data_IF_191738345545
#
_entry.id   IF_191738345545
#
_cell.length_a   1.000
_cell.length_b   1.000
_cell.length_c   1.000
_cell.angle_alpha   90.00
_cell.angle_beta   90.00
_cell.angle_gamma   90.00
#
_symmetry.space_group_name_H-M   'P 1'
#
loop_
_entity.id
_entity.type
_entity.pdbx_description
1 polymer ?
#
# COMPACT_ATOMS: atom_id res chain seq x y z
N UNK A 1 0.98 -10.90 11.46
CA UNK A 1 2.35 -10.15 11.24
C UNK A 1 2.79 -9.09 11.99
N UNK A 2 4.09 -8.89 13.23
CA UNK A 2 4.62 -7.57 14.21
C UNK A 2 5.39 -6.81 13.45
N UNK A 3 6.18 -7.28 12.19
CA UNK A 3 7.31 -6.23 11.42
C UNK A 3 6.42 -4.84 11.18
N UNK A 4 6.89 -4.01 10.90
CA UNK A 4 6.36 -2.53 10.06
C UNK A 4 6.19 -3.16 8.58
N UNK A 5 4.41 -3.04 8.44
CA UNK A 5 4.52 -3.10 6.61
C UNK A 5 3.64 -1.64 6.14
N UNK A 6 3.76 -2.12 4.99
CA UNK A 6 3.23 -1.12 4.06
C UNK A 6 2.50 -1.60 3.25
N UNK A 7 0.88 -1.44 2.81
CA UNK A 7 0.33 -2.08 1.81
C UNK A 7 0.34 -0.93 0.59
N UNK A 8 0.03 -1.05 -0.67
CA UNK A 8 -0.10 -0.06 -1.21
C UNK A 8 -1.08 -1.11 -2.35
N UNK A 9 -2.39 0.25 -2.74
CA UNK A 9 -3.04 -0.44 -3.77
C UNK A 9 -3.61 0.86 -5.36
N UNK A 10 -4.36 0.00 -5.68
CA UNK A 10 -4.59 0.86 -7.34
C UNK A 10 -5.77 1.35 -6.82
N UNK A 11 -6.42 2.61 -6.58
CA UNK A 11 -7.54 3.32 -6.10
C UNK A 11 -8.50 2.91 -8.06
N UNK A 12 -8.16 2.51 -8.85
CA UNK A 12 -9.12 2.53 -9.88
C UNK A 12 -9.13 0.86 -9.86
N UNK A 13 -8.33 -0.42 -8.95
CA UNK A 13 -8.51 -1.67 -9.51
C UNK A 13 -9.34 -2.06 -8.09
N UNK A 14 -9.39 -3.68 -8.51
CA UNK A 14 -9.93 -4.67 -8.17
C UNK A 14 -10.45 -4.52 -6.45
N UNK A 15 -9.60 -4.08 -5.82
CA UNK A 15 -9.60 -3.53 -4.24
C UNK A 15 -10.86 -2.59 -3.48
N UNK A 16 -11.14 -1.92 -4.42
CA UNK A 16 -12.14 -1.11 -4.17
C UNK A 16 -13.32 -1.44 -3.73
N UNK A 17 -14.31 -2.41 -4.07
CA UNK A 17 -15.59 -2.72 -3.96
C UNK A 17 -16.11 -2.93 -2.85
N UNK A 18 -15.61 -3.32 -1.68
CA UNK A 18 -16.17 -4.03 -0.59
C UNK A 18 -15.22 -3.69 0.78
N UNK A 19 -13.76 -3.35 1.01
CA UNK A 19 -13.24 -3.45 2.05
C UNK A 19 -11.63 -2.52 1.69
N UNK A 20 -11.45 -1.52 2.17
CA UNK A 20 -9.89 -1.55 1.76
C UNK A 20 -8.66 -2.18 1.91
N UNK A 21 -7.86 -2.58 0.78
CA UNK A 21 -6.75 -3.62 1.35
C UNK A 21 -5.87 -3.26 2.43
N UNK A 22 -6.19 -2.30 3.19
CA UNK A 22 -5.51 -1.58 4.59
C UNK A 22 -6.15 -2.33 5.36
N UNK A 23 -7.58 -2.15 5.32
CA UNK A 23 -8.57 -2.89 6.56
C UNK A 23 -8.03 -4.60 6.16
N UNK A 24 -8.51 -5.60 5.67
CA UNK A 24 -8.10 -6.88 5.57
C UNK A 24 -6.81 -6.73 5.55
N UNK A 25 -5.41 -6.29 5.43
CA UNK A 25 -4.39 -6.26 5.97
C UNK A 25 -4.38 -6.43 7.46
N UNK A 26 -5.03 -5.36 8.34
CA UNK A 26 -5.07 -5.06 9.66
C UNK A 26 -5.67 -6.23 10.20
N UNK A 27 -6.32 -7.23 9.79
CA UNK A 27 -6.79 -8.61 10.19
C UNK A 27 -5.38 -9.47 10.97
N UNK A 28 -4.13 -9.23 10.21
CA UNK A 28 -3.24 -9.95 10.08
C UNK A 28 -2.56 -9.48 10.68
N UNK A 29 -1.87 -8.13 10.50
CA UNK A 29 -0.48 -7.43 11.05
C UNK A 29 -1.42 -6.55 11.80
N UNK A 30 -0.42 -6.30 13.45
CA UNK A 30 -0.44 -5.60 14.13
C UNK A 30 0.31 -4.15 14.36
N UNK A 31 1.37 -3.70 12.66
CA UNK A 31 2.13 -2.50 12.31
C UNK A 31 1.89 -2.48 10.70
N UNK A 32 0.16 -2.22 10.53
CA UNK A 32 0.13 -1.84 9.11
C UNK A 32 -0.12 -0.32 8.51
N UNK A 33 0.77 0.11 7.73
CA UNK A 33 0.07 1.25 7.03
C UNK A 33 -0.41 1.02 5.56
N UNK A 34 -0.93 1.77 4.87
CA UNK A 34 -0.98 1.97 3.66
C UNK A 34 -2.05 2.92 3.11
N UNK A 35 -1.27 2.61 1.59
CA UNK A 35 -2.73 4.00 0.98
C UNK A 35 -2.77 4.10 -0.72
N UNK A 36 -3.96 4.21 -1.33
CA UNK A 36 -4.12 3.84 -2.49
C UNK A 36 -3.17 4.78 -3.27
N UNK A 37 -2.66 4.56 -4.67
CA UNK A 37 -1.87 4.85 -5.60
C UNK A 37 -3.11 5.21 -6.73
N UNK A 38 -3.47 6.28 -7.73
CA UNK A 38 -3.90 6.73 -8.78
C UNK A 38 -3.41 5.81 -10.21
N UNK A 39 -3.62 4.39 -9.45
CA UNK A 39 -3.23 3.47 -10.77
C UNK A 39 -4.15 2.67 -11.03
N UNK A 40 -4.28 1.56 -11.97
CA UNK A 40 -4.67 0.20 -11.88
C UNK A 40 -4.03 -0.91 -11.09
N UNK A 41 -3.87 -2.29 -11.60
CA UNK A 41 -2.88 -3.17 -10.82
C UNK A 41 -1.45 -2.98 -10.83
N UNK A 42 -1.39 -2.41 -11.88
CA UNK A 42 0.65 -2.22 -12.33
C UNK A 42 1.04 -1.21 -11.45
N UNK A 43 0.73 -0.49 -10.37
CA UNK A 43 1.53 0.42 -9.96
C UNK A 43 2.62 0.86 -9.96
N UNK A 44 3.66 0.16 -9.71
CA UNK A 44 5.62 0.50 -10.64
C UNK A 44 5.31 0.48 -12.10
N UNK A 45 4.61 0.72 -12.86
CA UNK A 45 4.21 0.96 -14.07
C UNK A 45 3.65 2.38 -14.48
N UNK A 46 1.88 2.03 -13.94
CA UNK A 46 1.05 3.01 -14.04
C UNK A 46 1.59 4.52 -13.52
N UNK A 47 2.25 4.30 -12.05
CA UNK A 47 2.31 5.32 -11.42
C UNK A 47 3.41 5.06 -10.85
N UNK A 48 5.35 5.23 -11.80
CA UNK A 48 6.23 4.54 -10.77
C UNK A 48 6.55 5.62 -9.93
N UNK A 49 6.51 7.11 -9.80
CA UNK A 49 6.82 8.06 -9.08
C UNK A 49 5.95 8.45 -7.41
N UNK A 50 4.79 8.00 -7.50
CA UNK A 50 3.93 7.74 -6.40
C UNK A 50 4.32 6.47 -5.61
N UNK A 51 4.71 5.37 -6.31
CA UNK A 51 5.13 4.30 -5.80
C UNK A 51 6.14 4.28 -5.30
N UNK A 52 7.40 4.60 -6.08
CA UNK A 52 8.91 4.64 -5.78
C UNK A 52 8.74 5.38 -4.15
N UNK A 53 7.85 6.99 -4.55
CA UNK A 53 7.83 7.57 -3.32
C UNK A 53 7.46 6.78 -1.67
N UNK A 54 6.62 6.10 -1.99
CA UNK A 54 5.78 5.61 -1.04
C UNK A 54 7.03 4.63 -0.27
N UNK A 55 7.37 3.63 -1.51
CA UNK A 55 8.39 2.39 -1.06
C UNK A 55 9.27 3.41 -0.33
N UNK A 56 9.99 4.78 -0.53
CA UNK A 56 11.08 5.06 0.05
C UNK A 56 11.21 5.24 1.25
N UNK A 57 9.97 6.67 1.80
CA UNK A 57 9.47 6.86 2.74
C UNK A 57 9.45 5.73 3.81
N UNK A 58 8.73 4.66 3.43
CA UNK A 58 8.91 3.44 4.65
C UNK A 58 10.16 2.83 4.20
N UNK A 59 10.87 2.58 3.81
CA UNK A 59 12.24 1.62 4.22
C UNK A 59 13.08 2.93 4.90
N UNK A 60 13.00 4.28 4.64
CA UNK A 60 14.17 4.97 4.98
C UNK A 60 13.61 5.72 6.13
N UNK A 61 12.58 5.55 6.73
CA UNK A 61 11.84 5.64 7.87
C UNK A 61 12.58 4.96 9.15
N UNK A 62 13.38 5.65 9.97
CA UNK A 62 14.15 5.04 10.82
C UNK A 62 13.32 4.83 12.13
N UNK A 63 13.50 3.30 13.14
CA UNK A 63 12.72 2.09 13.55
C UNK A 63 12.48 2.93 14.73
#
# INVERSE_FOLDING_TARGET
ITIPMLALWGDAGIAAAAATPLDTWKTWATNVSGAAVNSGHFLAEENPDVTAKALKDFFSAAP
#
